data_IF_960488002155
#
_entry.id   IF_960488002155
#
_cell.length_a   1.000
_cell.length_b   1.000
_cell.length_c   1.000
_cell.angle_alpha   90.00
_cell.angle_beta   90.00
_cell.angle_gamma   90.00
#
_symmetry.space_group_name_H-M   'P 1'
#
loop_
_entity.id
_entity.type
_entity.pdbx_description
1 polymer ?
#
# COMPACT_ATOMS: atom_id res chain seq x y z
N UNK A 1 25.90 -6.52 3.53
CA UNK A 1 25.42 -7.61 3.88
C UNK A 1 25.32 -8.49 3.01
N UNK A 2 25.72 -9.21 2.88
CA UNK A 2 24.78 -10.51 2.01
C UNK A 2 23.59 -11.26 2.93
N UNK A 3 22.94 -11.41 2.36
CA UNK A 3 21.53 -11.76 3.01
C UNK A 3 21.07 -12.87 2.67
N UNK A 4 20.66 -13.84 3.96
CA UNK A 4 20.55 -15.04 3.70
C UNK A 4 19.03 -15.74 2.77
N UNK A 5 19.37 -16.79 2.48
CA UNK A 5 18.18 -16.95 1.54
C UNK A 5 17.10 -16.76 1.86
N UNK A 6 16.87 -17.30 3.26
CA UNK A 6 15.55 -16.94 4.18
C UNK A 6 15.36 -15.80 4.11
N UNK A 7 15.93 -14.81 4.53
CA UNK A 7 16.00 -13.22 4.08
C UNK A 7 15.01 -12.58 3.06
N UNK A 8 15.90 -13.52 1.91
CA UNK A 8 15.69 -12.81 0.37
C UNK A 8 13.90 -13.53 0.37
N UNK A 9 13.78 -14.79 0.70
CA UNK A 9 12.35 -15.67 0.78
C UNK A 9 11.43 -14.51 0.90
N UNK A 10 11.64 -14.57 2.48
CA UNK A 10 10.84 -13.65 3.62
C UNK A 10 10.64 -12.12 2.91
N UNK A 11 11.49 -11.45 2.42
CA UNK A 11 11.50 -10.16 1.99
C UNK A 11 11.29 -9.88 0.47
N UNK A 12 10.63 -10.76 -0.21
CA UNK A 12 9.89 -10.86 -1.32
C UNK A 12 8.70 -11.58 -1.10
N UNK A 13 8.19 -11.78 -0.12
CA UNK A 13 6.88 -12.43 0.52
C UNK A 13 6.21 -11.15 1.35
N UNK A 14 7.18 -10.30 1.86
CA UNK A 14 6.17 -9.58 2.77
C UNK A 14 6.63 -8.07 2.46
N UNK A 15 7.54 -8.06 1.76
CA UNK A 15 7.65 -6.15 0.48
C UNK A 15 6.68 -5.45 0.00
N UNK A 16 6.06 -6.89 -1.18
CA UNK A 16 5.39 -6.27 -1.42
C UNK A 16 3.67 -6.21 -1.13
N UNK A 17 3.65 -6.80 -0.22
CA UNK A 17 2.28 -7.05 0.45
C UNK A 17 1.95 -5.71 1.59
N UNK A 18 3.72 -5.40 2.03
CA UNK A 18 3.45 -3.94 3.12
C UNK A 18 3.62 -2.83 2.30
N UNK A 19 4.01 -2.68 0.62
CA UNK A 19 4.00 -1.52 -0.23
C UNK A 19 2.44 -1.06 -0.60
N UNK A 20 1.70 -2.73 -0.69
CA UNK A 20 0.20 -2.69 -1.09
C UNK A 20 -0.59 -2.06 -0.19
N UNK A 21 -0.68 -2.21 1.31
CA UNK A 21 -0.90 -2.18 2.31
C UNK A 21 -0.94 -0.26 2.55
N UNK A 22 -0.02 0.07 2.34
CA UNK A 22 0.79 1.04 2.85
C UNK A 22 -0.39 2.15 1.19
N UNK A 23 -0.12 2.00 0.22
CA UNK A 23 -0.49 2.62 -0.77
C UNK A 23 -2.28 2.31 -0.26
N UNK A 24 -2.82 1.00 -0.19
CA UNK A 24 -4.21 1.59 0.05
C UNK A 24 -4.81 2.28 1.17
N UNK A 25 -4.20 2.08 2.01
CA UNK A 25 -4.24 2.88 3.06
C UNK A 25 -4.01 4.37 3.09
N UNK A 26 -2.96 4.66 2.54
CA UNK A 26 -2.88 6.40 1.80
C UNK A 26 -4.19 6.50 1.08
N UNK A 27 -4.62 5.30 -0.24
CA UNK A 27 -5.28 6.42 -0.55
C UNK A 27 -7.00 6.26 -0.34
N UNK A 28 -7.12 5.32 0.92
CA UNK A 28 -8.20 5.17 1.68
C UNK A 28 -8.47 6.37 2.31
N UNK A 29 -7.14 6.61 2.80
CA UNK A 29 -6.92 8.07 4.02
C UNK A 29 -7.53 9.53 2.82
N UNK A 30 -6.82 9.24 1.83
CA UNK A 30 -6.73 10.65 0.91
C UNK A 30 -8.44 10.81 0.47
N UNK A 31 -9.20 9.58 0.20
CA UNK A 31 -10.83 9.31 -0.42
C UNK A 31 -11.58 10.21 1.00
N UNK A 32 -10.95 9.35 2.04
CA UNK A 32 -11.91 9.53 3.37
C UNK A 32 -11.47 11.46 4.12
N UNK A 33 -10.68 11.79 3.65
CA UNK A 33 -10.64 13.30 3.80
C UNK A 33 -11.38 13.90 3.21
N UNK A 34 -11.58 13.80 1.91
CA UNK A 34 -12.01 14.29 1.11
C UNK A 34 -13.49 14.35 0.73
N UNK A 35 -13.81 13.22 1.31
CA UNK A 35 -15.69 12.87 1.87
C UNK A 35 -15.86 13.53 3.12
N UNK A 36 -15.21 13.61 4.16
CA UNK A 36 -15.69 14.26 5.25
C UNK A 36 -15.88 16.24 5.21
N UNK A 37 -14.71 16.32 4.10
CA UNK A 37 -14.59 17.81 4.02
C UNK A 37 -16.34 17.98 3.21
N UNK A 38 -16.55 17.09 2.14
CA UNK A 38 -17.64 17.92 1.26
C UNK A 38 -18.86 17.45 2.57
N UNK A 39 -18.93 16.42 3.34
CA UNK A 39 -19.91 15.88 3.35
C UNK A 39 -20.36 17.22 4.83
N UNK A 40 -19.42 17.50 5.41
CA UNK A 40 -19.42 19.37 6.34
C UNK A 40 -19.61 20.21 5.70
N UNK A 41 -19.16 20.44 4.03
CA UNK A 41 -19.74 21.91 3.82
C UNK A 41 -21.13 21.91 3.05
N UNK A 42 -21.50 20.30 2.35
CA UNK A 42 -22.40 20.03 1.81
C UNK A 42 -23.97 20.32 3.05
N UNK A 43 -23.37 19.62 3.88
CA UNK A 43 -24.72 19.93 5.37
C UNK A 43 -24.76 21.66 5.55
N UNK A 44 -23.27 22.81 5.80
CA UNK A 44 -23.35 23.41 6.15
C UNK A 44 -24.47 24.49 5.24
N UNK A 45 -23.70 24.14 3.86
CA UNK A 45 -24.24 24.86 2.12
C UNK A 45 -25.97 24.68 2.77
N UNK A 46 -26.53 23.17 3.23
CA UNK A 46 -28.02 22.87 3.32
C UNK A 46 -28.55 23.92 3.72
N UNK A 47 -28.24 23.82 5.29
CA UNK A 47 -28.49 24.56 6.41
C UNK A 47 -28.72 25.70 6.28
N UNK A 48 -27.33 26.51 5.71
CA UNK A 48 -27.67 28.00 5.12
C UNK A 48 -28.89 28.33 4.62
N UNK A 49 -28.93 27.64 3.06
CA UNK A 49 -29.52 27.69 2.23
C UNK A 49 -31.24 27.61 2.90
N UNK A 50 -31.73 26.60 3.71
CA UNK A 50 -32.78 26.61 4.53
C UNK A 50 -33.18 27.99 5.64
N UNK A 51 -32.15 27.87 5.95
CA UNK A 51 -31.94 29.57 7.02
C UNK A 51 -32.48 30.76 6.35
N UNK A 52 -31.57 30.70 4.90
CA UNK A 52 -32.19 31.59 3.76
C UNK A 52 -33.47 31.79 3.56
N UNK A 53 -34.20 30.84 2.96
CA UNK A 53 -35.52 30.26 2.52
C UNK A 53 -36.40 30.97 3.54
N UNK A 54 -35.82 30.45 4.93
CA UNK A 54 -36.79 30.66 5.96
C UNK A 54 -36.80 32.18 6.39
N UNK A 55 -36.37 33.10 6.30
CA UNK A 55 -36.19 34.13 6.49
C UNK A 55 -36.94 34.72 5.47
N UNK A 56 -36.49 34.56 3.81
CA UNK A 56 -37.23 35.49 3.29
C UNK A 56 -38.70 34.83 3.29
N UNK A 57 -39.36 33.62 3.51
CA UNK A 57 -40.37 33.37 4.17
C UNK A 57 -41.14 34.18 5.18
N UNK A 58 -40.38 34.43 5.92
CA UNK A 58 -40.62 35.06 7.24
C UNK A 58 -41.07 36.92 6.80
N UNK A 59 -40.00 37.29 5.76
CA UNK A 59 -40.33 38.60 5.29
C UNK A 59 -41.42 38.65 4.46
N UNK A 60 -41.34 37.49 3.25
CA UNK A 60 -42.68 37.33 2.46
C UNK A 60 -44.29 37.65 3.02
N UNK A 61 -44.59 36.86 4.14
CA UNK A 61 -45.38 37.25 4.89
C UNK A 61 -45.45 38.14 5.49
N UNK A 62 -44.63 39.14 5.92
CA UNK A 62 -44.65 40.28 6.74
C UNK A 62 -45.29 41.48 5.64
N UNK A 63 -44.82 41.41 4.58
CA UNK A 63 -44.90 41.86 2.82
C UNK A 63 -46.19 41.60 3.08
N UNK A 64 -47.04 40.57 2.83
CA UNK A 64 -48.08 40.44 2.30
C UNK A 64 -49.24 40.89 3.35
N UNK A 65 -48.62 41.04 5.05
CA UNK A 65 -49.50 40.95 5.78
C UNK A 65 -50.00 43.18 5.67
N UNK A 66 -48.78 43.49 5.30
CA UNK A 66 -48.48 45.49 5.35
C UNK A 66 -49.03 45.58 3.80
N UNK A 67 -49.40 44.33 2.45
CA UNK A 67 -49.52 45.01 1.32
C UNK A 67 -50.97 45.46 1.14
N UNK A 68 -51.76 45.61 2.05
CA UNK A 68 -53.04 46.49 1.97
C UNK A 68 -52.71 47.95 2.30
N UNK A 69 -52.22 48.18 3.31
CA UNK A 69 -51.67 49.24 3.93
C UNK A 69 -50.51 50.21 3.12
N UNK A 70 -49.61 49.08 2.13
CA UNK A 70 -48.46 50.26 1.59
C UNK A 70 -49.13 50.41 -0.20
N UNK A 71 -49.65 49.72 -0.12
CA UNK A 71 -50.86 49.34 -2.11
C UNK A 71 -51.69 51.06 -1.68
N UNK A 72 -52.61 51.23 -0.64
CA UNK A 72 -53.29 52.35 -0.70
C UNK A 72 -52.59 53.64 0.21
N UNK A 73 -51.27 53.60 0.62
CA UNK A 73 -50.62 54.63 1.08
C UNK A 73 -50.00 55.97 -0.64
N UNK A 74 -49.65 56.89 -0.64
CA UNK A 74 -49.06 57.33 -1.30
C UNK A 74 -47.68 57.57 -0.76
N UNK A 75 -47.08 58.15 -1.56
CA UNK A 75 -45.42 58.35 -0.84
C UNK A 75 -45.35 59.17 -0.35
N UNK A 76 -44.45 59.18 0.70
CA UNK A 76 -44.06 59.92 2.47
C UNK A 76 -45.13 59.77 3.04
N UNK A 77 -46.41 58.77 2.79
CA UNK A 77 -47.51 58.69 3.93
C UNK A 77 -46.62 58.29 5.32
N UNK A 78 -46.15 59.70 6.39
CA UNK A 78 -45.83 59.17 7.31
C UNK A 78 -47.14 58.56 8.61
N UNK A 79 -48.59 58.53 8.35
CA UNK A 79 -49.19 57.88 9.23
C UNK A 79 -49.37 56.69 9.01
N UNK A 80 -49.64 56.10 7.14
CA UNK A 80 -49.35 54.68 7.13
C UNK A 80 -48.29 53.71 7.34
N UNK A 81 -47.57 54.61 7.18
CA UNK A 81 -45.99 53.49 7.57
C UNK A 81 -45.75 53.75 8.97
N UNK A 82 -46.30 54.42 10.13
CA UNK A 82 -46.18 54.50 11.26
C UNK A 82 -47.49 53.12 12.22
N UNK A 83 -48.38 53.17 11.10
CA UNK A 83 -49.18 52.07 11.38
C UNK A 83 -48.42 50.70 11.33
N UNK A 84 -48.05 50.75 10.19
CA UNK A 84 -47.00 49.52 9.67
C UNK A 84 -45.77 48.84 11.09
N UNK A 85 -45.00 50.00 10.93
CA UNK A 85 -44.28 50.12 12.20
C UNK A 85 -44.67 49.49 13.45
N UNK A 86 -45.88 49.67 13.46
CA UNK A 86 -46.80 49.53 14.64
C UNK A 86 -46.90 48.33 14.87
N UNK A 87 -47.57 47.14 13.51
CA UNK A 87 -48.01 45.97 13.02
C UNK A 87 -47.02 45.17 13.21
N UNK A 88 -45.39 45.64 12.02
CA UNK A 88 -44.10 45.06 12.45
C UNK A 88 -43.55 44.65 14.21
N UNK A 89 -43.31 46.07 14.54
CA UNK A 89 -42.78 45.85 15.92
C UNK A 89 -43.49 44.87 16.72
N UNK A 90 -44.43 44.61 17.06
CA UNK A 90 -45.56 43.96 17.68
C UNK A 90 -45.55 42.29 16.70
N UNK A 91 -45.03 41.89 16.33
CA UNK A 91 -45.08 40.54 15.41
C UNK A 91 -43.79 39.92 15.90
N UNK A 92 -43.80 38.98 16.57
CA UNK A 92 -42.40 38.19 16.75
C UNK A 92 -43.12 36.51 16.48
N UNK A 93 -42.23 35.88 16.08
CA UNK A 93 -41.85 34.64 15.63
C UNK A 93 -40.52 33.55 16.40
N UNK A 94 -41.03 32.52 16.36
CA UNK A 94 -39.96 31.43 16.96
C UNK A 94 -40.04 31.67 18.46
N UNK A 95 -38.66 31.62 18.81
CA UNK A 95 -38.52 32.04 20.04
C UNK A 95 -37.82 33.31 20.39
N UNK A 96 -37.22 33.97 19.93
CA UNK A 96 -37.01 35.23 19.94
C UNK A 96 -36.72 35.69 18.62
N UNK A 97 -37.29 35.43 16.92
CA UNK A 97 -37.62 36.31 16.18
C UNK A 97 -38.57 37.55 16.02
N UNK A 98 -38.10 38.17 15.67
CA UNK A 98 -38.64 40.23 15.36
C UNK A 98 -38.11 40.55 14.01
N UNK A 99 -38.86 41.93 13.60
CA UNK A 99 -38.45 42.59 12.74
C UNK A 99 -38.05 43.77 13.03
N UNK A 100 -37.02 44.07 12.18
CA UNK A 100 -36.59 45.75 12.37
C UNK A 100 -36.74 46.27 11.06
N UNK A 101 -36.32 47.49 10.82
CA UNK A 101 -36.48 48.61 10.13
C UNK A 101 -35.49 49.79 10.29
N UNK A 102 -35.05 50.33 8.98
CA UNK A 102 -34.04 51.33 8.75
C UNK A 102 -34.44 51.96 7.85
N UNK A 103 -34.42 53.39 7.11
CA UNK A 103 -34.46 54.16 6.45
C UNK A 103 -32.94 54.12 5.61
N UNK A 104 -33.20 54.82 4.26
CA UNK A 104 -32.31 55.22 3.75
C UNK A 104 -30.85 55.54 4.02
N UNK A 105 -31.00 56.80 5.34
CA UNK A 105 -29.78 57.17 6.06
C UNK A 105 -29.24 56.52 7.46
N UNK A 106 -30.04 55.21 7.30
CA UNK A 106 -29.25 53.84 8.75
C UNK A 106 -30.38 54.39 9.67
N UNK A 107 -31.20 55.64 9.91
CA UNK A 107 -31.41 55.76 11.24
C UNK A 107 -32.62 54.55 11.52
N UNK A 108 -32.68 53.61 12.85
CA UNK A 108 -33.47 53.23 13.22
C UNK A 108 -34.78 53.58 13.03
N UNK A 109 -36.01 52.72 12.14
CA UNK A 109 -37.33 53.09 12.27
C UNK A 109 -38.15 52.11 13.65
N UNK A 110 -37.64 50.83 14.10
CA UNK A 110 -38.09 49.68 14.80
C UNK A 110 -36.91 48.75 14.80
N UNK A 111 -37.27 47.93 15.81
CA UNK A 111 -36.35 46.82 16.48
C UNK A 111 -37.22 45.57 17.20
N UNK A 112 -38.25 44.88 16.71
CA UNK A 112 -39.44 44.25 17.69
C UNK A 112 -39.87 45.07 18.20
N UNK A 113 -40.49 45.00 19.60
CA UNK A 113 -41.37 45.64 20.30
C UNK A 113 -40.05 46.64 21.30
N UNK A 114 -38.75 46.85 21.01
CA UNK A 114 -37.64 47.39 21.85
C UNK A 114 -37.93 49.02 21.42
N UNK A 115 -38.13 49.75 22.46
CA UNK A 115 -37.57 51.43 22.07
C UNK A 115 -36.15 51.52 21.70
N UNK A 116 -35.09 50.69 22.00
CA UNK A 116 -34.29 50.84 21.96
C UNK A 116 -32.99 50.95 20.75
N UNK A 117 -32.56 52.26 20.71
CA UNK A 117 -31.98 53.22 19.24
C UNK A 117 -33.11 53.74 18.55
N UNK A 118 -34.17 53.49 18.78
CA UNK A 118 -34.81 54.17 17.63
C UNK A 118 -34.45 55.66 17.69
N UNK A 119 -34.54 56.32 16.11
CA UNK A 119 -34.10 57.58 16.18
C UNK A 119 -32.80 57.56 15.81
N UNK A 120 -32.03 56.60 16.16
CA UNK A 120 -30.81 57.30 16.11
C UNK A 120 -30.11 56.26 14.52
N UNK A 121 -29.29 57.28 14.39
CA UNK A 121 -28.38 56.46 13.23
C UNK A 121 -27.26 55.70 13.26
N UNK A 122 -26.92 54.29 12.73
CA UNK A 122 -26.41 53.12 12.72
C UNK A 122 -25.63 53.12 11.86
N UNK A 123 -25.09 54.48 10.81
CA UNK A 123 -24.73 54.22 9.79
C UNK A 123 -22.78 54.00 9.58
N UNK A 124 -22.42 53.90 10.85
CA UNK A 124 -21.25 53.86 11.39
C UNK A 124 -21.17 52.65 12.10
N UNK A 125 -22.13 51.48 12.62
CA UNK A 125 -22.03 50.90 13.50
C UNK A 125 -21.29 49.16 12.18
N UNK A 126 -20.31 48.90 12.72
CA UNK A 126 -19.48 47.76 12.58
C UNK A 126 -19.27 47.21 13.43
N UNK A 127 -19.51 45.35 13.05
CA UNK A 127 -19.15 44.28 13.67
C UNK A 127 -17.32 44.06 13.46
N UNK A 128 -17.13 43.56 14.49
CA UNK A 128 -15.26 42.85 14.34
C UNK A 128 -14.78 42.39 13.08
N UNK A 129 -15.70 42.54 12.28
CA UNK A 129 -15.33 41.38 10.76
C UNK A 129 -15.08 42.64 9.97
N UNK A 130 -15.51 43.91 10.03
CA UNK A 130 -15.65 45.13 9.72
C UNK A 130 -16.84 45.10 8.85
N UNK A 131 -17.95 44.77 8.90
CA UNK A 131 -19.01 44.77 8.16
C UNK A 131 -20.47 45.98 8.54
N UNK A 132 -20.46 47.13 8.17
CA UNK A 132 -20.95 48.10 8.57
C UNK A 132 -22.56 47.57 8.67
N UNK A 133 -23.30 46.92 9.83
CA UNK A 133 -24.01 45.86 10.11
C UNK A 133 -25.45 46.94 9.33
N UNK A 134 -25.90 47.83 9.84
CA UNK A 134 -27.04 48.19 9.35
C UNK A 134 -27.20 49.18 8.02
N UNK A 135 -25.57 49.76 7.77
CA UNK A 135 -25.36 50.44 6.29
C UNK A 135 -25.92 49.33 5.11
N UNK A 136 -25.25 48.13 5.80
CA UNK A 136 -25.15 46.73 4.54
C UNK A 136 -25.88 46.22 4.57
N UNK A 137 -26.92 46.33 5.77
CA UNK A 137 -28.47 45.66 5.65
C UNK A 137 -29.12 46.52 4.75
N UNK A 138 -29.25 47.78 4.55
CA UNK A 138 -30.04 48.79 4.06
C UNK A 138 -29.50 48.38 3.06
N UNK A 139 -28.41 48.64 2.14
CA UNK A 139 -27.94 47.97 0.99
C UNK A 139 -28.20 46.93 0.25
N UNK A 140 -28.22 46.17 1.08
CA UNK A 140 -28.90 44.77 0.29
C UNK A 140 -30.27 44.27 0.01
N UNK A 141 -31.24 45.34 0.72
CA UNK A 141 -32.37 45.64 0.45
C UNK A 141 -32.82 45.94 -0.83
N UNK A 142 -31.71 47.18 -0.95
CA UNK A 142 -32.38 48.28 -1.69
C UNK A 142 -31.38 47.61 -3.57
N UNK A 143 -30.39 47.03 -3.48
CA UNK A 143 -29.74 46.34 -4.62
C UNK A 143 -30.52 45.00 -4.73
N UNK A 144 -31.43 44.14 -4.18
CA UNK A 144 -31.93 43.27 -4.78
C UNK A 144 -31.01 41.51 -4.25
N UNK A 145 -30.12 41.71 -3.43
CA UNK A 145 -28.67 41.02 -3.19
C UNK A 145 -29.85 40.37 -1.75
N UNK A 146 -30.31 41.00 -1.07
CA UNK A 146 -31.19 40.91 0.23
C UNK A 146 -30.62 40.09 1.45
N UNK A 147 -29.71 39.23 1.18
CA UNK A 147 -29.06 38.59 2.10
C UNK A 147 -27.70 39.36 2.85
N UNK A 148 -27.26 39.75 4.34
CA UNK A 148 -26.20 40.00 5.05
C UNK A 148 -25.78 38.81 5.70
N UNK A 149 -24.73 38.69 5.61
CA UNK A 149 -23.78 37.70 7.15
C UNK A 149 -23.00 38.61 7.95
N UNK A 150 -23.30 38.94 8.94
CA UNK A 150 -22.91 40.07 9.98
C UNK A 150 -22.77 39.40 11.14
N UNK A 151 -22.07 39.86 12.76
CA UNK A 151 -21.81 39.33 13.67
C UNK A 151 -22.20 40.46 14.48
N UNK A 152 -23.61 39.87 15.64
CA UNK A 152 -24.38 41.02 16.68
C UNK A 152 -24.55 40.45 17.85
N UNK A 153 -24.85 40.99 18.69
CA UNK A 153 -25.66 40.40 20.12
C UNK A 153 -26.73 40.22 20.41
N UNK A 154 -27.07 38.99 20.94
CA UNK A 154 -28.16 39.00 21.13
C UNK A 154 -28.93 39.92 22.10
N UNK A 155 -30.29 40.14 22.46
CA UNK A 155 -31.14 40.82 23.12
C UNK A 155 -30.58 40.48 24.55
N UNK A 156 -30.08 41.42 25.25
CA UNK A 156 -30.18 41.23 26.85
C UNK A 156 -28.56 40.00 27.26
N UNK A 157 -27.87 40.23 26.15
CA UNK A 157 -26.53 39.57 26.30
C UNK A 157 -25.53 40.54 25.39
N UNK A 158 -24.28 40.25 26.27
CA UNK A 158 -23.14 40.66 25.79
C UNK A 158 -22.24 40.00 24.59
N UNK A 159 -22.41 38.65 24.32
CA UNK A 159 -21.97 37.57 23.82
C UNK A 159 -21.99 38.04 22.02
N UNK A 160 -20.95 38.23 21.20
CA UNK A 160 -21.31 38.25 19.58
C UNK A 160 -21.81 36.77 19.28
N UNK A 161 -22.51 36.74 18.25
CA UNK A 161 -22.94 35.80 17.31
C UNK A 161 -23.05 36.22 16.07
N UNK A 162 -22.99 34.61 15.43
CA UNK A 162 -22.94 35.03 13.72
C UNK A 162 -24.46 35.26 13.15
N UNK A 163 -24.66 36.17 12.79
CA UNK A 163 -26.54 35.91 12.24
C UNK A 163 -26.15 36.11 10.40
N UNK A 164 -27.39 35.90 10.17
CA UNK A 164 -27.87 35.51 8.70
C UNK A 164 -29.21 36.75 8.49
N UNK A 165 -29.13 38.10 8.07
CA UNK A 165 -30.17 38.67 7.83
C UNK A 165 -31.11 38.93 6.28
N UNK A 166 -31.66 38.73 6.42
CA UNK A 166 -33.16 39.15 5.11
C UNK A 166 -33.72 40.27 5.06
N UNK A 167 -33.67 41.48 3.67
CA UNK A 167 -33.82 42.81 4.08
C UNK A 167 -34.94 43.07 2.25
N UNK A 168 -36.20 43.55 3.03
CA UNK A 168 -36.60 43.93 1.50
C UNK A 168 -36.82 46.04 1.70
N UNK A 169 -36.73 46.48 0.43
CA UNK A 169 -37.23 47.63 0.47
C UNK A 169 -38.58 48.57 -0.03
N UNK A 170 -38.82 49.23 0.50
CA UNK A 170 -40.12 49.89 0.54
C UNK A 170 -39.76 51.18 -0.03
N UNK A 171 -39.77 51.65 -1.12
CA UNK A 171 -39.50 52.81 -1.85
C UNK A 171 -40.72 54.03 -1.51
N UNK A 172 -42.22 53.65 -1.43
CA UNK A 172 -43.11 54.55 -0.81
C UNK A 172 -42.20 55.55 0.17
N UNK A 173 -41.75 54.46 1.39
CA UNK A 173 -41.70 55.30 2.19
C UNK A 173 -39.95 55.47 3.16
N UNK A 174 -39.22 54.91 2.28
CA UNK A 174 -37.98 55.24 2.17
C UNK A 174 -37.29 54.65 3.40
N UNK A 175 -37.32 53.12 3.50
CA UNK A 175 -38.35 51.91 4.74
C UNK A 175 -37.26 50.66 4.24
N UNK A 176 -36.28 50.04 4.64
CA UNK A 176 -36.09 48.52 4.89
C UNK A 176 -36.50 48.15 5.93
N UNK A 177 -37.08 47.10 5.41
CA UNK A 177 -37.76 45.71 6.97
C UNK A 177 -37.15 44.63 6.60
N UNK A 178 -36.78 44.21 7.27
CA UNK A 178 -36.04 42.64 7.58
C UNK A 178 -36.06 42.37 9.12
N UNK A 179 -35.30 41.04 8.93
CA UNK A 179 -35.52 40.25 9.67
C UNK A 179 -34.05 39.09 9.94
N UNK A 180 -33.64 38.51 11.19
CA UNK A 180 -32.36 37.53 11.05
C UNK A 180 -32.50 36.08 12.05
N UNK A 181 -31.72 35.34 11.51
CA UNK A 181 -31.52 34.44 12.62
C UNK A 181 -30.33 34.11 12.61
N UNK A 182 -29.77 33.74 14.45
CA UNK A 182 -28.71 33.46 14.07
C UNK A 182 -27.93 31.94 13.72
N UNK A 183 -26.85 31.66 13.40
CA UNK A 183 -25.93 30.72 12.64
C UNK A 183 -25.28 29.78 13.55
N UNK A 184 -25.33 30.42 15.19
CA UNK A 184 -24.77 29.24 16.24
C UNK A 184 -25.66 28.34 16.27
N UNK A 185 -26.53 27.95 16.09
CA UNK A 185 -27.34 27.21 15.82
C UNK A 185 -26.84 26.01 14.70
N UNK A 186 -26.77 26.45 13.58
CA UNK A 186 -26.12 25.79 12.46
C UNK A 186 -24.69 25.20 12.58
N UNK A 187 -23.78 26.18 13.42
CA UNK A 187 -22.44 25.70 13.76
C UNK A 187 -22.35 24.96 14.58
N UNK A 188 -23.14 24.98 15.80
CA UNK A 188 -23.51 23.32 16.18
C UNK A 188 -23.80 22.10 15.91
N UNK A 189 -24.45 22.56 14.67
CA UNK A 189 -25.17 21.06 13.88
C UNK A 189 -24.06 20.18 13.12
N UNK A 190 -23.11 21.77 12.47
CA UNK A 190 -22.19 21.13 11.55
C UNK A 190 -21.08 20.70 12.52
N UNK A 191 -21.03 21.07 13.78
CA UNK A 191 -20.31 20.68 14.82
C UNK A 191 -20.27 19.35 14.90
N UNK A 192 -21.41 18.96 15.37
CA UNK A 192 -22.34 17.57 15.54
C UNK A 192 -21.72 16.36 14.54
N UNK A 193 -21.73 16.63 13.05
CA UNK A 193 -21.63 16.41 12.08
C UNK A 193 -20.24 16.10 11.91
N UNK A 194 -19.04 16.98 12.08
CA UNK A 194 -17.36 16.79 12.00
C UNK A 194 -17.39 15.60 13.14
N UNK A 195 -17.94 15.88 14.56
CA UNK A 195 -17.58 14.72 15.65
C UNK A 195 -17.75 13.62 15.30
N UNK A 196 -19.22 13.40 14.75
CA UNK A 196 -19.47 11.92 13.90
C UNK A 196 -18.64 11.26 12.63
N UNK A 197 -18.44 12.25 12.05
CA UNK A 197 -17.36 12.38 10.78
C UNK A 197 -15.52 11.42 11.46
N UNK A 198 -15.32 12.67 11.72
CA UNK A 198 -14.49 11.95 13.13
C UNK A 198 -13.96 11.00 13.80
N UNK A 199 -15.39 10.82 14.59
CA UNK A 199 -15.59 9.40 15.14
C UNK A 199 -15.43 7.97 14.12
N UNK A 200 -15.80 8.19 12.92
CA UNK A 200 -15.90 7.25 11.66
C UNK A 200 -14.94 6.75 11.43
N UNK A 201 -13.87 8.17 11.14
CA UNK A 201 -12.50 8.49 10.58
C UNK A 201 -11.60 7.39 11.31
N UNK A 202 -11.44 7.51 12.79
CA UNK A 202 -11.03 6.78 13.57
C UNK A 202 -11.16 5.13 13.43
N UNK A 203 -12.71 4.74 13.46
CA UNK A 203 -13.20 3.50 13.85
C UNK A 203 -12.59 3.02 12.39
N UNK A 204 -12.52 3.48 11.00
CA UNK A 204 -11.80 2.99 9.84
C UNK A 204 -10.51 2.65 10.17
N UNK A 205 -9.84 4.04 10.61
CA UNK A 205 -8.51 3.52 10.59
C UNK A 205 -7.68 2.52 11.99
N UNK A 206 -8.51 2.57 12.48
CA UNK A 206 -8.11 1.45 13.51
C UNK A 206 -8.75 -0.12 12.82
N UNK A 207 -9.19 -0.21 12.32
CA UNK A 207 -9.96 -1.31 11.68
C UNK A 207 -8.68 -1.64 10.35
N UNK A 208 -8.23 -0.82 9.38
CA UNK A 208 -7.26 -0.86 8.64
C UNK A 208 -6.20 -1.36 9.27
N UNK A 209 -5.70 -0.67 10.46
CA UNK A 209 -4.62 -1.03 11.23
C UNK A 209 -4.77 -2.91 11.62
N UNK A 210 -5.93 -3.26 12.32
CA UNK A 210 -6.40 -4.23 12.64
C UNK A 210 -5.65 -5.48 11.40
N UNK A 211 -6.50 -4.83 10.20
CA UNK A 211 -6.46 -6.26 9.23
C UNK A 211 -5.24 -5.81 8.83
N UNK A 212 -3.86 -4.96 8.35
CA UNK A 212 -2.74 -4.88 8.18
C UNK A 212 -1.91 -6.01 9.60
N UNK A 213 -2.14 -6.05 10.45
CA UNK A 213 -1.58 -6.81 11.43
C UNK A 213 -1.70 -7.93 11.16
N UNK A 214 -2.91 -8.33 10.85
CA UNK A 214 -3.71 -9.70 10.83
C UNK A 214 -2.74 -10.24 9.42
N UNK A 215 -2.74 -9.68 8.37
CA UNK A 215 -2.65 -9.47 7.38
C UNK A 215 -0.50 -10.25 6.99
N UNK A 216 -0.03 -8.79 8.01
CA UNK A 216 1.22 -8.94 8.31
C UNK A 216 1.60 -10.45 9.11
N UNK A 217 0.67 -10.88 9.92
CA UNK A 217 0.91 -12.21 10.96
C UNK A 217 0.96 -13.24 9.62
N UNK A 218 -0.10 -13.17 8.87
CA UNK A 218 -0.73 -14.76 7.99
C UNK A 218 1.01 -14.49 7.50
N UNK A 219 1.08 -13.65 6.57
CA UNK A 219 2.22 -13.63 5.86
C UNK A 219 3.62 -13.88 6.46
N UNK A 220 3.87 -13.64 7.53
CA UNK A 220 4.79 -13.97 8.31
C UNK A 220 4.80 -15.46 8.62
N UNK A 221 3.58 -15.67 9.04
CA UNK A 221 3.49 -17.13 9.59
C UNK A 221 3.92 -18.55 7.90
N UNK A 222 3.36 -18.05 6.75
CA UNK A 222 3.88 -18.89 5.40
C UNK A 222 4.57 -18.63 4.84
N UNK A 223 5.53 -17.54 5.27
CA UNK A 223 6.62 -16.95 4.91
C UNK A 223 7.58 -18.26 5.67
N UNK A 224 7.76 -18.22 6.90
CA UNK A 224 8.27 -19.12 7.59
C UNK A 224 7.84 -20.70 7.09
N UNK A 225 6.80 -20.69 7.22
CA UNK A 225 6.32 -22.47 6.64
C UNK A 225 7.42 -22.78 5.65
N UNK A 226 6.72 -21.79 4.28
CA UNK A 226 7.77 -22.12 3.42
C UNK A 226 9.44 -21.69 3.37
N UNK A 227 9.85 -20.97 4.18
CA UNK A 227 11.40 -21.07 4.58
C UNK A 227 12.04 -22.15 5.13
N UNK A 228 10.84 -22.81 5.44
CA UNK A 228 11.66 -24.08 6.70
C UNK A 228 11.58 -25.38 5.66
N UNK A 229 10.29 -25.49 4.67
CA UNK A 229 10.12 -26.34 3.74
C UNK A 229 10.96 -26.48 2.82
N UNK A 230 11.54 -25.28 2.25
CA UNK A 230 12.35 -25.28 0.96
C UNK A 230 13.86 -25.28 1.63
N UNK A 231 14.12 -24.57 2.42
CA UNK A 231 15.64 -24.53 2.71
C UNK A 231 16.31 -25.14 3.47
N UNK A 232 15.66 -25.69 4.31
CA UNK A 232 15.99 -26.19 5.26
C UNK A 232 16.29 -27.88 3.99
N UNK A 233 15.53 -28.68 3.45
CA UNK A 233 16.09 -30.06 2.65
C UNK A 233 17.06 -29.09 1.90
N UNK A 234 17.49 -28.14 1.60
CA UNK A 234 18.30 -27.46 0.31
C UNK A 234 19.84 -27.26 1.26
N UNK A 235 19.67 -27.04 2.87
CA UNK A 235 20.84 -27.05 3.53
C UNK A 235 21.70 -28.43 3.80
N UNK A 236 20.41 -29.17 4.17
CA UNK A 236 20.46 -30.63 4.12
C UNK A 236 21.61 -31.31 2.86
N UNK A 237 21.01 -30.91 1.60
CA UNK A 237 21.76 -31.49 0.47
C UNK A 237 23.06 -30.90 0.16
N UNK A 238 23.41 -29.29 0.62
CA UNK A 238 24.31 -28.66 0.54
C UNK A 238 25.62 -29.15 1.41
N UNK A 239 25.06 -29.80 2.92
CA UNK A 239 25.89 -30.17 3.53
C UNK A 239 26.58 -31.90 3.23
N UNK A 240 25.51 -32.63 2.48
CA UNK A 240 25.67 -33.82 2.11
C UNK A 240 26.70 -33.94 1.13
N UNK A 241 26.80 -32.72 0.12
CA UNK A 241 27.68 -32.62 -1.25
C UNK A 241 28.86 -32.03 -0.85
N UNK A 242 29.05 -31.31 0.37
CA UNK A 242 30.06 -30.65 0.98
C UNK A 242 31.07 -32.21 1.49
N UNK A 243 30.73 -32.63 2.20
CA UNK A 243 30.57 -33.33 2.82
C UNK A 243 31.03 -34.66 2.04
N UNK A 244 30.77 -35.20 0.83
CA UNK A 244 31.18 -36.12 -0.57
C UNK A 244 31.82 -35.44 -0.96
N UNK A 245 32.18 -34.05 -1.41
CA UNK A 245 32.93 -33.25 -1.94
C UNK A 245 34.40 -33.61 -1.20
N UNK A 246 34.31 -32.95 0.03
CA UNK A 246 35.55 -33.02 1.12
C UNK A 246 35.72 -34.29 1.49
N UNK A 247 35.34 -34.93 1.58
CA UNK A 247 35.49 -36.37 2.03
C UNK A 247 36.93 -36.72 0.98
N UNK A 248 37.30 -38.14 1.30
CA UNK A 248 37.84 -39.12 0.13
C UNK A 248 36.95 -39.49 -1.14
N UNK A 249 36.30 -38.93 -1.22
CA UNK A 249 34.95 -39.07 -2.58
C UNK A 249 34.09 -40.44 -2.06
N UNK A 250 33.53 -40.46 -0.76
CA UNK A 250 33.03 -41.77 -0.69
C UNK A 250 31.63 -41.72 -0.74
N UNK A 251 32.20 -42.87 -2.31
CA UNK A 251 30.98 -42.83 -3.24
C UNK A 251 29.62 -43.75 -2.62
N UNK A 252 30.09 -44.41 -1.57
CA UNK A 252 28.53 -45.28 -0.66
C UNK A 252 27.78 -44.10 -0.27
N UNK A 253 27.79 -43.03 0.09
CA UNK A 253 26.74 -42.12 0.71
C UNK A 253 25.66 -41.71 -0.72
N UNK A 254 24.56 -41.16 -0.07
CA UNK A 254 23.27 -41.38 -1.11
C UNK A 254 22.42 -39.96 -0.73
N UNK A 255 22.10 -39.04 -1.43
CA UNK A 255 21.10 -38.04 -0.61
C UNK A 255 19.69 -38.80 -0.69
N UNK A 256 19.24 -38.42 1.18
CA UNK A 256 18.09 -38.58 1.12
C UNK A 256 17.05 -38.40 0.46
N UNK A 257 15.86 -38.51 0.21
CA UNK A 257 14.76 -38.72 -1.00
C UNK A 257 13.56 -38.04 -0.14
N UNK A 258 13.60 -37.06 0.53
CA UNK A 258 12.41 -36.81 1.52
C UNK A 258 11.54 -35.77 1.21
N UNK A 259 11.28 -35.34 0.04
CA UNK A 259 10.12 -34.37 -1.03
C UNK A 259 10.08 -35.52 -2.19
N UNK A 260 8.70 -35.04 -2.69
CA UNK A 260 7.97 -35.48 -3.98
C UNK A 260 8.02 -34.60 -4.97
N UNK A 261 9.06 -33.36 -4.40
CA UNK A 261 8.73 -32.34 -5.48
C UNK A 261 10.48 -32.28 -6.20
N UNK A 262 10.56 -30.91 -7.05
CA UNK A 262 11.65 -31.07 -7.65
C UNK A 262 12.89 -31.37 -7.18
N UNK A 263 12.90 -30.47 -5.03
CA UNK A 263 14.04 -31.24 -4.59
C UNK A 263 14.19 -32.81 -4.14
N UNK A 264 13.20 -33.46 -4.41
CA UNK A 264 13.35 -34.98 -4.35
C UNK A 264 13.71 -35.91 -5.72
N UNK A 265 13.27 -35.18 -7.09
CA UNK A 265 13.81 -35.32 -8.08
C UNK A 265 15.21 -35.02 -8.29
N UNK A 266 15.69 -33.86 -7.85
CA UNK A 266 17.23 -33.47 -7.64
C UNK A 266 17.68 -34.42 -7.00
N UNK A 267 17.89 -34.68 -5.81
CA UNK A 267 18.33 -35.81 -4.99
C UNK A 267 18.28 -37.42 -5.76
N UNK A 268 17.27 -37.71 -6.53
CA UNK A 268 17.03 -39.08 -7.40
C UNK A 268 18.24 -38.98 -8.12
N UNK A 269 18.01 -37.97 -9.71
CA UNK A 269 19.25 -37.65 -9.99
C UNK A 269 20.62 -37.34 -9.76
N UNK A 270 20.96 -36.94 -8.86
CA UNK A 270 22.04 -37.15 -7.90
C UNK A 270 22.43 -38.41 -7.43
N UNK A 271 21.48 -39.26 -6.94
CA UNK A 271 21.95 -40.71 -7.02
C UNK A 271 22.23 -41.31 -7.59
N UNK A 272 21.36 -41.33 -8.99
CA UNK A 272 21.89 -41.79 -10.34
C UNK A 272 23.08 -41.37 -10.93
N UNK A 273 23.41 -40.75 -10.55
CA UNK A 273 24.99 -39.79 -11.09
C UNK A 273 25.90 -40.45 -10.09
N UNK A 274 25.90 -40.60 -8.92
CA UNK A 274 26.60 -41.43 -8.13
C UNK A 274 26.85 -43.09 -8.22
N UNK A 275 25.54 -43.79 -8.49
CA UNK A 275 25.44 -44.93 -9.28
C UNK A 275 26.79 -45.36 -9.99
N UNK A 276 26.46 -44.52 -11.12
CA UNK A 276 27.62 -44.53 -12.66
C UNK A 276 28.43 -44.51 -12.43
N UNK A 277 28.84 -43.23 -11.65
CA UNK A 277 30.11 -43.00 -11.20
C UNK A 277 31.16 -44.07 -10.61
N UNK A 278 30.53 -45.15 -9.47
CA UNK A 278 30.52 -46.11 -8.44
C UNK A 278 30.74 -47.52 -9.29
N UNK A 279 30.04 -47.27 -10.68
CA UNK A 279 30.20 -48.34 -11.39
C UNK A 279 31.33 -48.60 -12.42
N UNK A 280 31.61 -47.35 -12.65
CA UNK A 280 32.47 -47.22 -13.87
C UNK A 280 34.31 -47.17 -12.88
N UNK A 281 34.18 -46.75 -11.25
CA UNK A 281 35.40 -46.87 -10.68
C UNK A 281 35.55 -48.42 -10.48
N UNK A 282 34.60 -49.41 -10.37
CA UNK A 282 34.07 -50.87 -10.26
C UNK A 282 34.65 -51.39 -11.94
N UNK A 283 34.97 -51.01 -12.57
CA UNK A 283 35.13 -51.27 -13.75
C UNK A 283 36.21 -50.99 -14.32
N UNK A 284 36.91 -49.73 -13.52
CA UNK A 284 38.57 -49.46 -13.46
C UNK A 284 39.02 -50.27 -13.05
N UNK A 285 38.57 -50.99 -11.74
CA UNK A 285 39.39 -52.02 -10.67
C UNK A 285 39.01 -53.05 -10.82
N UNK A 286 38.35 -53.80 -11.85
CA UNK A 286 38.26 -54.87 -12.45
C UNK A 286 38.90 -54.96 -13.74
N UNK A 287 39.29 -53.78 -14.63
CA UNK A 287 40.43 -53.97 -15.86
C UNK A 287 41.74 -53.71 -14.93
N UNK A 288 42.00 -53.18 -14.28
CA UNK A 288 43.23 -53.23 -13.66
C UNK A 288 43.51 -54.57 -12.33
N UNK A 289 42.53 -55.06 -12.59
CA UNK A 289 42.98 -56.79 -11.86
C UNK A 289 43.23 -57.56 -13.35
N UNK A 290 42.79 -57.37 -14.10
CA UNK A 290 42.77 -58.13 -15.46
C UNK A 290 44.21 -57.90 -15.94
N UNK A 291 44.63 -56.61 -16.21
CA UNK A 291 45.83 -56.08 -16.71
C UNK A 291 47.11 -56.66 -15.80
N UNK A 292 46.67 -56.78 -14.60
CA UNK A 292 47.87 -56.87 -13.72
C UNK A 292 48.04 -58.76 -14.01
N UNK A 293 47.05 -59.64 -14.09
CA UNK A 293 47.30 -60.61 -14.24
C UNK A 293 47.68 -61.04 -15.71
N UNK A 294 47.20 -60.71 -17.21
CA UNK A 294 47.85 -60.48 -18.04
C UNK A 294 49.26 -60.27 -18.18
N UNK A 295 49.96 -59.30 -17.52
CA UNK A 295 51.07 -58.74 -16.97
C UNK A 295 51.90 -59.76 -16.36
N UNK A 296 51.17 -60.55 -15.72
CA UNK A 296 52.01 -61.48 -14.82
C UNK A 296 52.04 -62.86 -16.00
N UNK A 297 51.35 -63.40 -16.83
CA UNK A 297 51.34 -64.17 -18.08
C UNK A 297 52.23 -64.13 -18.95
N UNK A 298 52.53 -62.55 -19.34
CA UNK A 298 53.13 -61.95 -20.17
C UNK A 298 54.95 -62.20 -19.84
N UNK A 299 55.02 -62.01 -18.73
CA UNK A 299 56.61 -62.24 -17.64
C UNK A 299 56.48 -64.06 -17.84
N UNK A 300 55.73 -64.53 -17.11
CA UNK A 300 56.20 -66.13 -17.28
C UNK A 300 56.47 -66.43 -18.49
N UNK A 301 55.38 -66.07 -19.40
CA UNK A 301 55.94 -66.47 -21.23
C UNK A 301 57.17 -65.96 -21.52
N UNK A 302 57.77 -65.00 -21.42
CA UNK A 302 59.23 -63.99 -21.13
C UNK A 302 59.75 -65.04 -20.52
N UNK A 303 60.06 -65.60 -19.57
CA UNK A 303 60.82 -66.31 -18.65
C UNK A 303 60.70 -68.13 -19.71
N UNK A 304 59.57 -68.77 -19.79
CA UNK A 304 59.46 -69.58 -20.58
C UNK A 304 60.52 -69.57 -22.51
N UNK A 305 60.06 -68.39 -22.78
CA UNK A 305 60.92 -68.17 -23.93
C UNK A 305 62.20 -68.30 -23.90
N UNK A 306 62.86 -67.55 -22.75
CA UNK A 306 64.33 -66.85 -22.36
C UNK A 306 64.88 -68.47 -21.96
N UNK A 307 64.17 -69.79 -21.28
CA UNK A 307 64.76 -71.31 -20.85
C UNK A 307 64.65 -71.91 -22.74
N UNK A 308 63.63 -71.70 -23.24
CA UNK A 308 63.54 -72.21 -24.52
C UNK A 308 64.95 -71.58 -25.26
N UNK A 309 64.98 -70.58 -25.56
CA UNK A 309 66.52 -69.80 -26.05
C UNK A 309 67.92 -70.53 -25.74
N UNK A 310 67.81 -70.65 -24.50
CA UNK A 310 69.00 -71.31 -23.79
C UNK A 310 69.24 -72.69 -24.41
N UNK A 311 68.39 -73.29 -24.11
CA UNK A 311 67.51 -74.63 -24.57
C UNK A 311 68.42 -74.92 -26.02
N UNK A 312 67.92 -73.89 -27.09
CA UNK A 312 68.00 -74.29 -28.10
C UNK A 312 69.50 -73.74 -28.46
N UNK A 313 70.15 -73.13 -27.60
CA UNK A 313 71.65 -72.36 -27.94
C UNK A 313 72.73 -73.87 -27.67
N UNK A 314 71.89 -74.43 -26.69
CA UNK A 314 72.62 -75.43 -26.10
C UNK A 314 72.70 -76.71 -27.55
N UNK A 315 71.78 -76.79 -27.78
CA UNK A 315 71.00 -77.43 -28.89
C UNK A 315 72.28 -77.26 -30.38
N UNK A 316 71.84 -75.84 -30.49
CA UNK A 316 73.08 -74.88 -31.51
C UNK A 316 74.32 -75.76 -31.57
N UNK A 317 75.04 -75.33 -30.10
CA UNK A 317 76.65 -75.82 -29.28
C UNK A 317 76.82 -77.21 -29.99
N UNK A 318 75.78 -78.05 -29.55
CA UNK A 318 76.09 -79.23 -29.58
C UNK A 318 75.73 -80.23 -30.88
N UNK A 319 75.16 -79.49 -31.90
CA UNK A 319 75.07 -79.36 -33.46
C UNK A 319 76.38 -78.97 -34.14
N UNK A 320 77.21 -77.67 -33.45
CA UNK A 320 78.10 -77.29 -33.74
C UNK A 320 79.59 -78.46 -33.61
N UNK A 321 79.33 -78.68 -32.33
CA UNK A 321 80.06 -79.91 -31.83
C UNK A 321 80.42 -80.80 -33.06
N UNK A 322 79.09 -81.60 -33.18
CA UNK A 322 79.05 -82.53 -34.02
C UNK A 322 79.33 -82.76 -35.46
N UNK A 323 78.88 -81.28 -36.12
CA UNK A 323 79.55 -81.00 -37.23
C UNK A 323 80.94 -80.57 -37.24
N UNK A 324 81.38 -80.38 -36.14
CA UNK A 324 82.65 -79.96 -36.09
C UNK A 324 83.81 -81.70 -35.90
N UNK A 325 83.24 -82.69 -35.35
CA UNK A 325 83.37 -84.12 -35.18
C UNK A 325 83.13 -84.55 -36.41
N UNK A 326 82.36 -84.49 -37.06
CA UNK A 326 81.54 -85.12 -38.65
C UNK A 326 83.00 -84.23 -39.57
N UNK A 327 83.51 -83.09 -39.38
CA UNK A 327 84.31 -82.38 -40.43
C UNK A 327 85.75 -83.43 -40.16
N UNK A 328 85.92 -83.97 -38.77
CA UNK A 328 87.30 -84.20 -38.17
C UNK A 328 87.02 -85.62 -38.88
N UNK A 329 86.00 -86.13 -38.92
CA UNK A 329 85.76 -87.69 -39.21
C UNK A 329 86.07 -87.94 -40.78
N UNK A 330 85.85 -86.54 -41.79
CA UNK A 330 85.43 -86.56 -42.65
C UNK A 330 86.74 -86.25 -43.29
N UNK A 331 87.45 -85.65 -42.75
CA UNK A 331 89.05 -85.83 -42.84
C UNK A 331 89.90 -86.79 -42.48
N UNK A 332 89.26 -87.41 -41.67
CA UNK A 332 90.31 -88.55 -41.53
C UNK A 332 90.36 -90.21 -42.87
N UNK A 333 88.39 -89.86 -42.80
CA UNK A 333 88.48 -90.70 -43.94
C UNK A 333 88.67 -90.49 -45.26
N UNK A 334 88.83 -88.99 -46.01
CA UNK A 334 89.85 -88.54 -46.75
C UNK A 334 90.91 -88.77 -46.88
N UNK A 335 91.79 -88.95 -45.60
CA UNK A 335 93.27 -88.95 -45.21
C UNK A 335 93.55 -90.73 -45.51
N UNK A 336 92.73 -91.30 -45.32
CA UNK A 336 92.75 -93.13 -45.23
C UNK A 336 92.43 -92.94 -46.61
N UNK A 337 91.54 -92.51 -47.40
CA UNK A 337 91.72 -92.95 -48.76
C UNK A 337 92.49 -92.33 -49.50
N UNK A 338 93.68 -91.37 -49.20
CA UNK A 338 94.35 -90.92 -49.96
C UNK A 338 96.22 -91.88 -49.48
N UNK A 339 95.98 -92.71 -48.27
CA UNK A 339 96.30 -93.35 -47.77
C UNK A 339 96.73 -94.80 -48.64
N UNK A 340 95.35 -95.32 -49.22
CA UNK A 340 95.31 -96.41 -49.51
C UNK A 340 94.72 -96.51 -51.11
N UNK A 341 95.35 -95.63 -51.53
CA UNK A 341 95.95 -95.18 -53.11
C UNK A 341 97.56 -95.34 -53.38
#
# INVERSE_FOLDING_TARGET
MRLSLKAKVLALAVVPVLLFAVVISLTTVWILQGQARNEVDETRQRLLNDAKATLQSYVEVAMTTIKPLYDAAAPGDSAARAQVVKLLSNTSYGKDGYFFGYDSETIRLFKGNSPDGVGKSFKDNRDPNGVYVNRDLVKVGKDGSHYLQYSSTQPGQTELVPKLGYTEYLPKWDMVIGTSVNLDGIDAQVAVVQAKVEKRMQGVLLSILGVAVVVLLVIAAVGMLLANTILRPLHLMKANLDDIAAGEGDLTRRLAITSQDELGDLAGAFNRFVDKIHGLVRQITDMTAQLTGLVSQVSDQAQRSEQAMERQRHETDQVATAINQMSSAAQEVARSAQGAA
#
